data_IF_656718674239
#
_entry.id   IF_656718674239
#
_cell.length_a   1.000
_cell.length_b   1.000
_cell.length_c   1.000
_cell.angle_alpha   90.00
_cell.angle_beta   90.00
_cell.angle_gamma   90.00
#
_symmetry.space_group_name_H-M   'P 1'
#
loop_
_entity.id
_entity.type
_entity.pdbx_description
1 polymer ?
#
# COMPACT_ATOMS: atom_id res chain seq x y z
N UNK A 1 0.94 3.60 31.84
CA UNK A 1 -0.23 2.93 31.83
C UNK A 1 0.54 1.19 31.88
N UNK A 2 0.90 0.29 33.01
CA UNK A 2 1.49 -1.04 32.78
C UNK A 2 1.27 -2.00 31.41
N UNK A 3 2.52 -1.93 30.50
CA UNK A 3 2.20 -2.69 29.15
C UNK A 3 1.95 -4.20 29.54
N UNK A 4 3.27 -4.47 30.76
CA UNK A 4 2.95 -5.72 31.36
C UNK A 4 1.47 -6.31 31.87
N UNK A 5 0.90 -5.35 32.20
CA UNK A 5 -0.49 -5.66 33.07
C UNK A 5 -1.54 -5.92 31.63
N UNK A 6 -1.55 -5.01 30.76
CA UNK A 6 -2.15 -4.96 29.06
C UNK A 6 -2.14 -6.16 28.32
N UNK A 7 -0.29 -6.59 28.35
CA UNK A 7 0.08 -7.87 27.36
C UNK A 7 -0.85 -8.98 28.06
N UNK A 8 -0.45 -9.37 29.27
CA UNK A 8 -0.83 -10.04 30.62
C UNK A 8 -2.15 -10.25 30.19
N UNK A 9 -3.09 -9.46 30.65
CA UNK A 9 -4.73 -9.72 30.78
C UNK A 9 -4.98 -9.88 29.62
N UNK A 10 -4.64 -9.18 28.15
CA UNK A 10 -5.11 -9.86 27.09
C UNK A 10 -4.83 -10.86 26.17
N UNK A 11 -3.64 -11.66 27.31
CA UNK A 11 -3.33 -13.24 27.20
C UNK A 11 -3.93 -14.01 27.95
N UNK A 12 -4.59 -13.68 29.27
CA UNK A 12 -5.54 -14.51 30.27
C UNK A 12 -6.51 -14.59 29.81
N UNK A 13 -7.46 -13.68 28.94
CA UNK A 13 -8.64 -13.50 28.76
C UNK A 13 -9.26 -14.65 27.56
N UNK A 14 -8.01 -15.60 27.34
CA UNK A 14 -8.73 -16.33 26.46
C UNK A 14 -8.92 -17.90 26.75
N UNK A 15 -9.99 -17.99 26.86
CA UNK A 15 -10.45 -19.38 27.85
C UNK A 15 -10.09 -20.91 27.02
N UNK A 16 -9.57 -21.09 28.19
CA UNK A 16 -9.21 -22.35 27.55
C UNK A 16 -10.76 -23.37 27.96
N UNK A 17 -10.57 -24.38 26.80
CA UNK A 17 -11.69 -25.23 26.47
C UNK A 17 -12.75 -25.04 25.08
N UNK A 18 -12.30 -25.67 24.23
CA UNK A 18 -12.91 -26.54 23.20
C UNK A 18 -12.56 -27.22 22.68
N UNK A 19 -12.51 -28.58 23.20
CA UNK A 19 -12.70 -30.25 22.45
C UNK A 19 -11.00 -30.13 21.66
N UNK A 20 -10.59 -31.64 22.33
CA UNK A 20 -10.09 -32.64 22.15
C UNK A 20 -9.66 -32.98 20.32
N UNK A 21 -8.47 -33.55 20.48
CA UNK A 21 -8.29 -34.48 19.46
C UNK A 21 -6.74 -34.68 19.05
N UNK A 22 -5.83 -35.47 18.82
CA UNK A 22 -4.42 -35.76 18.93
C UNK A 22 -3.81 -35.60 18.04
N UNK A 23 -2.87 -34.58 17.93
CA UNK A 23 -1.20 -34.98 16.96
C UNK A 23 -0.39 -34.68 18.42
N UNK A 24 0.43 -35.21 19.10
CA UNK A 24 1.61 -35.04 19.95
C UNK A 24 2.35 -34.76 19.50
N UNK A 25 2.83 -33.79 18.51
CA UNK A 25 4.19 -33.67 18.09
C UNK A 25 3.66 -31.87 17.38
N UNK A 26 2.13 -31.71 17.32
CA UNK A 26 2.32 -30.26 17.47
C UNK A 26 2.20 -28.93 18.43
N UNK A 27 1.87 -29.81 20.01
CA UNK A 27 1.90 -28.82 21.00
C UNK A 27 3.03 -28.27 21.57
N UNK A 28 4.06 -28.90 21.14
CA UNK A 28 5.54 -28.83 21.75
C UNK A 28 5.54 -27.63 20.85
N UNK A 29 5.47 -27.16 19.88
CA UNK A 29 6.03 -26.40 18.70
C UNK A 29 5.11 -24.91 18.65
N UNK A 30 3.84 -25.79 19.15
CA UNK A 30 3.00 -24.15 19.62
C UNK A 30 3.11 -23.47 21.09
N UNK A 31 3.46 -24.42 21.91
CA UNK A 31 4.05 -23.50 23.48
C UNK A 31 5.36 -23.41 22.54
N UNK A 32 6.12 -23.53 22.35
CA UNK A 32 7.56 -22.78 21.73
C UNK A 32 7.31 -21.58 21.31
N UNK A 33 6.35 -21.42 20.01
CA UNK A 33 6.14 -20.38 19.66
C UNK A 33 5.34 -19.41 20.46
N UNK A 34 4.41 -19.74 21.52
CA UNK A 34 4.06 -18.81 22.30
C UNK A 34 4.71 -18.43 23.46
N UNK A 35 5.99 -19.26 23.85
CA UNK A 35 6.63 -18.50 24.67
C UNK A 35 7.62 -17.30 24.19
N UNK A 36 7.90 -17.83 22.70
CA UNK A 36 9.30 -17.03 21.72
C UNK A 36 8.49 -15.87 21.75
N UNK A 37 6.99 -15.55 21.11
CA UNK A 37 6.36 -14.93 21.48
C UNK A 37 6.04 -13.76 22.43
N UNK A 38 5.96 -14.59 23.57
CA UNK A 38 5.87 -13.54 24.81
C UNK A 38 7.04 -13.06 25.66
N UNK A 39 8.05 -13.72 25.00
CA UNK A 39 9.42 -13.17 25.32
C UNK A 39 9.84 -12.13 24.48
N UNK A 40 10.11 -11.92 23.17
CA UNK A 40 10.13 -11.35 22.28
C UNK A 40 8.69 -10.09 22.40
N UNK A 41 7.64 -10.36 22.82
CA UNK A 41 6.68 -9.08 23.41
C UNK A 41 7.11 -8.45 24.42
N UNK A 42 7.98 -8.92 25.16
CA UNK A 42 8.58 -8.33 26.41
C UNK A 42 10.24 -7.44 26.56
N UNK A 43 10.54 -7.70 24.90
CA UNK A 43 12.04 -6.97 24.69
C UNK A 43 11.43 -5.80 24.30
N UNK A 44 11.78 -5.18 24.81
CA UNK A 44 11.68 -3.42 24.80
C UNK A 44 12.86 -2.72 23.84
N UNK A 45 13.54 -3.41 22.83
CA UNK A 45 14.12 -3.23 21.67
C UNK A 45 13.60 -2.99 20.18
N UNK A 46 13.53 -2.08 19.85
CA UNK A 46 13.12 -1.24 18.39
C UNK A 46 13.88 -2.95 17.13
N UNK A 47 15.08 -3.06 17.52
CA UNK A 47 15.28 -4.13 16.77
C UNK A 47 14.79 -5.17 16.75
N UNK A 48 14.64 -5.79 18.04
CA UNK A 48 13.93 -6.87 17.78
C UNK A 48 12.72 -7.67 17.94
N UNK A 49 12.11 -5.89 17.85
CA UNK A 49 10.53 -5.61 17.57
C UNK A 49 10.37 -5.43 15.76
N UNK A 50 11.18 -5.06 14.92
CA UNK A 50 11.14 -5.10 13.28
C UNK A 50 11.42 -6.96 12.99
N UNK A 51 12.56 -6.94 13.68
CA UNK A 51 12.95 -8.69 13.59
C UNK A 51 11.89 -9.97 13.60
N UNK A 52 11.09 -9.67 14.70
CA UNK A 52 9.89 -10.12 15.68
C UNK A 52 8.64 -9.88 14.17
N UNK A 53 8.26 -9.11 13.93
CA UNK A 53 7.33 -8.04 12.94
C UNK A 53 7.74 -8.75 11.61
N UNK A 54 9.00 -8.97 11.35
CA UNK A 54 9.30 -9.88 10.20
C UNK A 54 9.49 -10.97 9.95
N UNK A 55 10.04 -11.70 11.09
CA UNK A 55 9.98 -13.18 11.23
C UNK A 55 8.31 -13.57 11.41
N UNK A 56 7.49 -12.77 11.93
CA UNK A 56 5.82 -12.75 12.33
C UNK A 56 5.16 -13.17 11.17
N UNK A 57 5.43 -11.83 10.22
CA UNK A 57 4.94 -11.61 8.49
C UNK A 57 5.56 -13.03 8.19
N UNK A 58 6.66 -13.40 7.78
CA UNK A 58 7.34 -14.67 7.03
C UNK A 58 6.43 -15.95 7.89
N UNK A 59 6.15 -16.00 9.31
CA UNK A 59 5.73 -17.33 10.01
C UNK A 59 3.81 -17.27 9.23
N UNK A 60 3.66 -16.11 9.24
CA UNK A 60 1.93 -15.89 9.01
C UNK A 60 1.94 -16.04 7.12
N UNK A 61 3.00 -15.95 6.18
CA UNK A 61 3.59 -16.04 4.74
C UNK A 61 3.62 -17.89 5.07
N UNK A 62 4.81 -18.19 5.61
CA UNK A 62 3.93 -19.82 5.49
C UNK A 62 2.59 -20.44 6.02
N UNK A 63 2.09 -21.29 5.47
CA UNK A 63 1.22 -21.94 5.31
C UNK A 63 1.39 -23.28 6.38
N UNK A 64 2.07 -23.28 7.53
CA UNK A 64 2.63 -24.20 8.07
C UNK A 64 1.91 -23.84 9.32
N UNK A 65 0.95 -22.69 9.51
CA UNK A 65 -0.02 -22.70 10.91
C UNK A 65 -1.12 -22.57 10.94
N UNK A 66 -2.34 -23.44 11.93
CA UNK A 66 -3.35 -23.23 11.68
C UNK A 66 -3.90 -22.11 12.20
N UNK A 67 -4.99 -21.84 11.28
CA UNK A 67 -6.06 -20.59 11.53
C UNK A 67 -6.03 -20.06 12.46
N UNK A 68 -6.04 -20.66 13.90
CA UNK A 68 -6.25 -19.80 15.09
C UNK A 68 -5.29 -19.03 15.32
N UNK A 69 -3.90 -19.83 15.41
CA UNK A 69 -3.02 -18.95 15.62
C UNK A 69 -2.22 -17.83 14.56
N UNK A 70 -3.02 -17.67 13.05
CA UNK A 70 -2.97 -16.79 12.80
C UNK A 70 -3.29 -15.85 13.02
N UNK A 71 -4.11 -15.65 13.09
CA UNK A 71 -5.27 -14.72 14.34
C UNK A 71 -4.75 -13.98 15.30
N UNK A 72 -4.60 -14.81 15.92
CA UNK A 72 -3.22 -14.31 17.52
C UNK A 72 -1.59 -13.99 16.58
N UNK A 73 -1.60 -14.02 15.87
CA UNK A 73 -0.29 -13.23 15.29
C UNK A 73 -0.80 -12.07 14.74
N UNK A 74 -1.87 -11.74 14.13
CA UNK A 74 -2.28 -10.31 13.47
C UNK A 74 -2.89 -9.65 15.03
N UNK A 75 -3.60 -10.87 16.26
CA UNK A 75 -3.65 -9.29 17.29
C UNK A 75 -2.46 -9.03 17.87
N UNK A 76 -1.17 -9.83 17.99
CA UNK A 76 -0.14 -9.12 18.57
C UNK A 76 0.43 -8.00 17.74
N UNK A 77 0.36 -8.64 16.45
CA UNK A 77 0.96 -7.21 15.40
C UNK A 77 0.27 -6.45 15.70
N UNK A 78 -1.04 -6.24 16.09
CA UNK A 78 -1.95 -4.71 16.04
C UNK A 78 -1.66 -4.09 17.14
N UNK A 79 -1.42 -4.98 18.49
CA UNK A 79 -0.75 -4.02 19.71
C UNK A 79 0.96 -3.92 19.97
N UNK A 80 1.53 -4.51 18.76
CA UNK A 80 2.85 -3.88 18.85
C UNK A 80 3.43 -2.73 17.80
N UNK A 81 2.24 -2.69 16.74
CA UNK A 81 2.58 -1.81 15.71
C UNK A 81 2.36 -0.50 15.94
N UNK A 82 2.28 0.08 17.18
CA UNK A 82 2.88 1.43 17.80
C UNK A 82 4.07 1.68 18.29
N UNK A 83 4.70 0.22 18.28
CA UNK A 83 6.28 0.63 19.02
C UNK A 83 7.37 0.37 17.98
N UNK A 84 6.69 0.27 16.59
CA UNK A 84 7.97 0.13 15.36
C UNK A 84 7.80 1.47 14.64
N UNK A 85 8.73 1.72 13.90
CA UNK A 85 8.77 2.97 13.10
C UNK A 85 7.99 3.09 11.71
N UNK A 86 7.47 4.31 11.56
CA UNK A 86 6.80 4.13 10.35
C UNK A 86 7.55 3.31 9.05
N UNK A 87 8.70 3.10 9.02
CA UNK A 87 9.23 2.35 7.72
C UNK A 87 8.96 0.76 7.94
N UNK A 88 9.09 0.14 9.39
CA UNK A 88 8.49 -1.39 9.57
C UNK A 88 7.00 -0.95 9.63
N UNK A 89 5.94 0.32 9.80
CA UNK A 89 4.80 -0.30 9.56
C UNK A 89 4.47 0.04 8.75
N UNK A 90 5.26 0.28 7.57
CA UNK A 90 5.02 0.08 5.83
C UNK A 90 5.28 -0.82 5.21
N UNK A 91 5.93 -1.60 5.96
CA UNK A 91 6.52 -3.48 5.50
C UNK A 91 5.36 -3.88 5.84
N UNK A 92 5.15 -3.76 7.44
CA UNK A 92 3.57 -4.34 7.90
C UNK A 92 2.56 -4.08 7.34
N UNK A 93 2.03 -3.09 6.41
CA UNK A 93 0.78 -2.92 5.71
C UNK A 93 1.53 -3.23 4.18
N UNK A 94 2.54 -3.53 3.73
CA UNK A 94 2.29 -4.45 2.49
C UNK A 94 2.35 -5.61 2.53
N UNK A 95 2.94 -6.23 3.98
CA UNK A 95 2.73 -7.77 3.91
C UNK A 95 0.94 -8.13 3.98
N UNK A 96 0.21 -6.51 5.43
CA UNK A 96 -1.15 -7.02 4.88
C UNK A 96 -1.84 -6.78 3.93
N UNK A 97 -0.95 -6.14 3.19
CA UNK A 97 -2.22 -6.20 1.42
C UNK A 97 -2.13 -6.86 0.64
N UNK A 98 -1.26 -7.46 0.39
CA UNK A 98 -0.60 -9.51 0.16
C UNK A 98 -1.02 -10.15 0.52
N UNK A 99 -1.14 -10.13 2.34
CA UNK A 99 -2.15 -11.68 2.80
C UNK A 99 -3.63 -11.45 2.82
N UNK A 100 -4.20 -9.95 2.38
CA UNK A 100 -5.87 -9.60 2.01
C UNK A 100 -6.01 -10.62 0.89
N UNK A 101 -4.87 -10.59 -0.48
CA UNK A 101 -5.52 -11.62 -1.48
C UNK A 101 -5.38 -12.78 -1.56
N UNK A 102 -5.32 -13.77 -0.12
CA UNK A 102 -4.93 -14.95 0.17
C UNK A 102 -6.84 -15.43 0.57
N UNK A 103 -7.40 -14.72 0.67
CA UNK A 103 -8.64 -15.12 1.54
C UNK A 103 -9.78 -14.40 -0.38
N UNK A 104 -10.15 -15.96 -0.50
CA UNK A 104 -11.33 -16.61 -1.80
C UNK A 104 -12.11 -15.15 -1.28
N UNK A 105 -13.41 -14.44 -2.57
CA UNK A 105 -13.86 -13.95 -2.55
C UNK A 105 -15.09 -14.92 -1.81
N UNK A 106 -15.10 -15.72 -1.83
CA UNK A 106 -15.67 -16.95 -0.45
C UNK A 106 -14.91 -17.42 0.23
N UNK A 107 -15.46 -16.55 1.24
CA UNK A 107 -14.75 -17.42 2.55
C UNK A 107 -15.32 -18.17 3.04
N UNK A 108 -14.77 -19.47 4.00
CA UNK A 108 -15.39 -20.24 4.86
C UNK A 108 -14.93 -19.69 6.08
N UNK A 109 -16.74 -19.99 6.78
CA UNK A 109 -16.72 -19.47 8.30
C UNK A 109 -15.27 -19.19 8.83
N UNK A 110 -14.71 -20.37 9.13
CA UNK A 110 -13.56 -20.52 9.86
C UNK A 110 -12.18 -19.84 9.22
N UNK A 111 -12.49 -19.12 8.30
CA UNK A 111 -11.08 -18.43 8.29
C UNK A 111 -11.43 -16.36 8.26
N UNK A 112 -12.87 -16.27 8.74
CA UNK A 112 -13.54 -14.97 8.76
C UNK A 112 -12.62 -14.15 10.10
N UNK A 113 -12.53 -14.87 11.55
CA UNK A 113 -11.70 -14.43 12.49
C UNK A 113 -10.41 -13.89 11.45
N UNK A 114 -9.46 -14.44 11.09
CA UNK A 114 -8.59 -13.82 10.58
C UNK A 114 -8.53 -13.14 9.64
N UNK A 115 -9.86 -12.86 8.76
CA UNK A 115 -9.83 -11.62 8.22
C UNK A 115 -10.14 -10.48 8.88
N UNK A 116 -10.99 -10.56 9.62
CA UNK A 116 -12.13 -9.54 10.92
C UNK A 116 -10.24 -8.90 11.09
N UNK A 117 -9.54 -9.77 12.16
CA UNK A 117 -8.02 -9.45 12.79
C UNK A 117 -7.11 -8.53 12.17
N UNK A 118 -6.81 -9.39 10.70
CA UNK A 118 -6.01 -8.93 9.52
C UNK A 118 -7.08 -7.04 9.34
N UNK A 119 -8.40 -7.26 9.14
CA UNK A 119 -8.60 -5.44 8.92
C UNK A 119 -8.59 -4.55 10.42
N UNK A 120 -8.65 -5.17 11.23
CA UNK A 120 -8.29 -4.18 12.65
C UNK A 120 -6.72 -3.87 12.18
N UNK A 121 -6.25 -4.06 11.65
CA UNK A 121 -4.58 -4.08 11.72
C UNK A 121 -4.31 -2.62 10.82
N UNK A 122 -5.23 -2.91 9.67
CA UNK A 122 -5.36 -2.47 8.79
C UNK A 122 -6.07 -0.63 8.95
N UNK A 123 -7.09 -1.16 9.61
CA UNK A 123 -7.96 0.19 10.13
C UNK A 123 -6.94 0.81 11.22
N UNK A 124 -6.54 0.26 12.13
CA UNK A 124 -5.06 0.72 13.13
C UNK A 124 -4.79 2.03 12.43
N UNK A 125 -3.81 1.12 11.30
CA UNK A 125 -2.94 1.91 10.40
C UNK A 125 -3.43 2.90 9.69
N UNK A 126 -4.45 2.66 9.43
CA UNK A 126 -5.18 3.99 8.44
C UNK A 126 -6.11 5.28 9.67
N UNK A 127 -6.13 4.83 11.02
CA UNK A 127 -6.23 5.79 11.62
C UNK A 127 -5.64 6.93 11.79
N UNK A 128 -5.68 8.03 11.40
CA UNK A 128 -4.96 9.34 11.53
C UNK A 128 -4.43 9.68 13.03
N UNK A 129 -5.48 9.28 14.36
CA UNK A 129 -5.28 9.59 15.41
C UNK A 129 -3.96 8.97 15.72
N UNK A 130 -3.98 8.02 15.16
CA UNK A 130 -2.74 7.02 15.63
C UNK A 130 -0.77 7.48 14.73
N UNK A 131 -1.01 8.17 14.46
CA UNK A 131 -0.19 8.56 13.11
C UNK A 131 1.36 7.68 13.10
N UNK A 132 0.57 6.78 12.32
CA UNK A 132 2.07 5.55 12.75
C UNK A 132 2.69 5.31 11.53
N UNK A 133 1.41 5.81 10.36
CA UNK A 133 2.43 6.09 9.19
C UNK A 133 1.94 7.67 8.54
N UNK A 134 2.68 8.39 7.67
CA UNK A 134 2.71 9.74 6.63
C UNK A 134 1.14 8.48 5.87
N UNK A 135 0.20 9.52 5.56
CA UNK A 135 -1.04 9.47 4.98
C UNK A 135 -0.70 9.34 3.33
N UNK A 136 0.58 10.42 2.85
CA UNK A 136 0.34 9.72 1.64
C UNK A 136 0.93 8.45 1.35
N UNK A 137 2.25 7.92 2.23
CA UNK A 137 2.70 6.30 1.93
C UNK A 137 1.30 5.40 1.79
N UNK A 138 0.67 5.38 2.66
CA UNK A 138 -0.34 4.97 2.95
C UNK A 138 -1.31 4.61 1.30
N UNK A 139 -1.95 5.78 1.02
CA UNK A 139 -2.33 5.86 -0.87
C UNK A 139 -1.21 5.86 -1.47
N UNK A 140 0.16 5.77 -1.52
CA UNK A 140 1.08 5.00 -2.49
C UNK A 140 0.96 3.56 -2.25
N UNK A 141 0.54 2.85 -1.53
CA UNK A 141 0.26 0.88 -1.34
C UNK A 141 -0.57 0.96 -1.90
N UNK A 142 -1.93 1.59 -1.20
CA UNK A 142 -3.30 1.40 -2.15
C UNK A 142 -3.04 1.74 -3.11
N UNK A 143 -2.80 2.41 -3.55
CA UNK A 143 -3.04 2.63 -5.48
C UNK A 143 -2.30 2.07 -6.42
N UNK A 144 -1.28 0.87 -5.77
CA UNK A 144 -0.53 -0.11 -6.65
C UNK A 144 -1.81 -1.00 -7.17
N UNK A 145 -1.59 -1.28 -8.64
CA UNK A 145 -3.25 -2.51 -9.33
C UNK A 145 -2.91 -3.50 -8.61
N UNK A 146 -4.15 -4.07 -7.56
CA UNK A 146 -4.46 -5.32 -7.22
C UNK A 146 -5.96 -5.48 -7.13
N UNK A 147 -5.98 -6.73 -6.79
CA UNK A 147 -7.34 -6.83 -6.68
C UNK A 147 -7.70 -6.77 -5.38
N UNK A 148 -8.73 -5.89 -4.13
CA UNK A 148 -8.78 -5.80 -3.49
C UNK A 148 -9.89 -6.54 -2.83
N UNK A 149 -9.61 -7.10 -1.62
CA UNK A 149 -10.55 -8.17 -1.19
C UNK A 149 -11.69 -7.44 -0.51
N UNK A 150 -12.86 -7.23 -0.75
CA UNK A 150 -14.24 -7.25 -0.97
C UNK A 150 -14.48 -6.38 0.57
N UNK A 151 -14.08 -6.84 1.32
CA UNK A 151 -13.99 -6.78 2.92
C UNK A 151 -13.32 -4.74 2.98
N UNK A 152 -11.86 -4.96 2.19
CA UNK A 152 -11.03 -3.83 2.45
C UNK A 152 -11.48 -2.30 1.79
N UNK A 153 -12.46 -2.67 0.64
CA UNK A 153 -12.94 -1.61 -0.39
C UNK A 153 -13.27 -0.43 0.04
N UNK A 154 -14.51 -0.80 0.54
CA UNK A 154 -14.84 0.54 1.70
C UNK A 154 -13.77 1.67 2.14
N UNK A 155 -13.09 0.63 2.94
CA UNK A 155 -12.09 1.50 3.97
C UNK A 155 -10.74 1.97 2.65
N UNK A 156 -10.63 1.32 2.02
CA UNK A 156 -9.55 2.15 1.17
C UNK A 156 -9.79 3.08 0.10
N UNK A 157 -11.70 3.11 -0.27
CA UNK A 157 -11.88 4.16 -1.36
C UNK A 157 -11.96 5.29 -0.15
N UNK A 158 -12.80 5.16 0.82
CA UNK A 158 -12.86 6.22 1.70
C UNK A 158 -11.77 6.77 2.06
N UNK A 159 -10.78 6.48 2.14
CA UNK A 159 -9.24 6.79 2.60
C UNK A 159 -8.66 7.25 1.55
N UNK A 160 -8.52 6.86 0.01
CA UNK A 160 -8.36 7.48 -1.28
C UNK A 160 -9.22 9.03 -1.31
N UNK A 161 -10.38 8.72 -1.16
CA UNK A 161 -11.24 10.47 -1.48
C UNK A 161 -10.85 11.27 -0.19
N UNK A 162 -10.56 10.88 0.62
CA UNK A 162 -9.41 11.87 1.71
C UNK A 162 -8.64 12.81 1.03
N UNK A 163 -8.03 11.87 -0.06
CA UNK A 163 -7.01 12.59 -0.42
C UNK A 163 -7.00 12.84 -2.01
N UNK A 164 -8.45 13.34 -2.38
CA UNK A 164 -9.05 13.31 -3.75
C UNK A 164 -8.31 15.16 -4.23
N UNK A 165 -8.75 15.91 -2.78
CA UNK A 165 -7.66 17.53 -2.88
C UNK A 165 -5.97 17.59 -3.62
N UNK A 166 -5.76 16.47 -2.50
CA UNK A 166 -3.66 16.65 -3.03
C UNK A 166 -3.70 16.45 -4.71
N UNK A 167 -3.95 15.99 -5.06
CA UNK A 167 -3.63 15.98 -6.69
C UNK A 167 -4.09 17.19 -7.20
N UNK A 168 -5.41 17.95 -6.87
CA UNK A 168 -5.79 19.03 -7.04
C UNK A 168 -5.09 20.28 -7.18
N UNK A 169 -4.13 20.24 -5.98
CA UNK A 169 -3.35 21.47 -5.49
C UNK A 169 -1.96 21.23 -6.69
N UNK A 170 -1.91 19.87 -6.90
CA UNK A 170 -0.15 19.63 -7.96
C UNK A 170 -0.49 18.97 -9.32
N UNK A 171 -1.72 19.46 -9.67
CA UNK A 171 -2.45 19.40 -10.80
C UNK A 171 -2.51 20.72 -11.89
N UNK A 172 -3.00 20.76 -12.96
CA UNK A 172 -3.19 21.99 -13.78
C UNK A 172 -4.79 21.24 -13.70
N UNK A 173 -5.56 22.35 -13.55
CA UNK A 173 -7.00 21.97 -13.91
C UNK A 173 -7.69 21.95 -15.16
N UNK A 174 -8.07 21.19 -16.01
CA UNK A 174 -8.24 20.86 -17.41
C UNK A 174 -7.48 20.52 -18.35
N UNK A 175 -6.19 20.35 -18.00
CA UNK A 175 -5.09 20.36 -18.67
C UNK A 175 -4.50 19.26 -19.87
N UNK A 176 -5.88 18.18 -19.70
CA UNK A 176 -6.41 17.38 -20.92
C UNK A 176 -6.81 18.07 -22.17
N UNK A 177 -7.73 19.16 -21.95
CA UNK A 177 -7.80 20.39 -23.17
C UNK A 177 -7.26 21.61 -23.43
N UNK A 178 -5.76 21.62 -22.31
CA UNK A 178 -5.43 22.74 -22.87
C UNK A 178 -4.11 22.44 -24.07
N UNK A 179 -3.83 23.41 -24.87
CA UNK A 179 -3.15 23.34 -25.90
C UNK A 179 -2.08 24.13 -26.14
N UNK A 180 -0.79 23.92 -25.99
CA UNK A 180 0.28 25.19 -26.37
C UNK A 180 0.12 25.84 -27.26
N UNK A 181 0.86 26.92 -27.22
CA UNK A 181 1.16 27.61 -28.38
C UNK A 181 2.30 27.27 -29.14
N UNK A 182 2.62 26.79 -30.52
CA UNK A 182 3.75 26.20 -31.01
C UNK A 182 4.88 27.35 -31.91
N UNK A 183 5.58 27.26 -31.09
CA UNK A 183 6.71 28.62 -31.33
C UNK A 183 7.75 28.06 -31.44
N UNK A 184 8.32 28.39 -32.78
CA UNK A 184 9.62 28.38 -33.44
C UNK A 184 10.67 28.38 -33.02
N UNK A 185 10.90 29.11 -31.64
CA UNK A 185 12.28 29.30 -31.27
C UNK A 185 12.12 29.79 -29.41
N UNK A 186 12.63 29.08 -28.24
CA UNK A 186 12.71 29.49 -27.33
C UNK A 186 11.85 28.90 -26.13
N UNK A 187 11.66 27.62 -26.09
CA UNK A 187 11.64 26.68 -25.29
C UNK A 187 13.06 26.33 -24.42
N UNK A 188 12.56 27.01 -23.30
CA UNK A 188 13.32 26.70 -21.91
C UNK A 188 13.09 25.41 -21.87
N UNK A 189 13.72 24.32 -20.93
CA UNK A 189 13.70 22.92 -20.64
C UNK A 189 12.05 22.68 -19.72
N UNK A 190 12.55 23.76 -18.67
CA UNK A 190 11.09 23.87 -17.90
C UNK A 190 9.92 24.64 -18.55
N UNK A 191 9.35 24.95 -19.16
CA UNK A 191 8.29 25.47 -19.93
C UNK A 191 7.81 24.04 -20.53
N UNK A 192 8.65 23.39 -20.93
CA UNK A 192 7.90 22.02 -21.87
C UNK A 192 7.72 21.18 -20.39
N UNK A 193 8.06 20.84 -19.41
CA UNK A 193 7.61 20.29 -18.48
C UNK A 193 6.01 19.65 -18.51
N UNK A 194 5.38 20.67 -18.23
CA UNK A 194 3.50 20.46 -18.55
C UNK A 194 3.34 19.61 -19.86
N UNK A 195 4.07 19.45 -21.26
CA UNK A 195 3.58 18.95 -22.25
C UNK A 195 4.19 17.47 -22.23
N UNK A 196 5.09 16.83 -21.56
CA UNK A 196 5.70 15.37 -21.53
C UNK A 196 4.62 14.88 -21.84
N UNK A 197 4.91 13.85 -22.63
CA UNK A 197 4.21 12.75 -22.53
C UNK A 197 5.42 11.57 -23.11
N UNK A 198 4.68 10.45 -22.26
CA UNK A 198 5.04 9.14 -22.56
C UNK A 198 5.31 8.79 -23.70
N UNK A 199 6.22 8.63 -24.74
CA UNK A 199 6.89 7.94 -26.38
C UNK A 199 5.61 6.87 -26.43
N UNK A 200 5.18 5.83 -25.30
CA UNK A 200 5.06 4.50 -25.63
C UNK A 200 3.40 4.77 -25.62
N UNK A 201 2.68 4.92 -24.41
CA UNK A 201 1.54 5.38 -24.06
C UNK A 201 0.52 6.60 -24.71
N UNK A 202 2.04 7.69 -24.62
CA UNK A 202 0.58 8.91 -24.84
C UNK A 202 0.38 9.26 -23.68
N UNK A 203 0.62 9.33 -22.51
CA UNK A 203 0.22 9.68 -21.56
C UNK A 203 0.96 10.92 -20.76
N UNK A 204 0.42 12.33 -20.00
CA UNK A 204 1.13 12.97 -19.26
C UNK A 204 1.85 12.19 -18.18
N UNK A 205 3.31 12.36 -17.67
CA UNK A 205 4.36 12.02 -17.24
C UNK A 205 3.73 12.83 -15.73
N UNK A 206 2.81 12.28 -14.99
CA UNK A 206 2.83 12.40 -13.39
C UNK A 206 3.12 11.82 -12.41
N UNK A 207 3.38 13.24 -11.77
CA UNK A 207 4.44 13.06 -10.38
C UNK A 207 3.86 12.14 -9.66
N UNK A 208 4.65 11.36 -8.64
CA UNK A 208 3.93 9.87 -7.98
C UNK A 208 2.71 9.64 -7.90
N UNK A 209 2.26 8.29 -7.36
CA UNK A 209 0.98 7.89 -7.38
C UNK A 209 -0.22 8.07 -6.53
N UNK A 210 -0.79 9.48 -7.36
CA UNK A 210 -1.47 10.57 -6.56
C UNK A 210 -3.01 9.80 -7.28
N UNK A 211 -4.03 9.61 -6.39
CA UNK A 211 -5.52 9.80 -7.42
C UNK A 211 -5.63 10.91 -8.04
N UNK A 212 -5.23 10.70 -9.36
CA UNK A 212 -5.22 12.13 -10.27
C UNK A 212 -6.57 11.39 -10.96
N UNK A 213 -7.11 12.46 -11.76
CA UNK A 213 -8.44 12.39 -12.58
C UNK A 213 -8.08 11.21 -13.88
N UNK A 214 -9.29 11.07 -14.27
CA UNK A 214 -9.03 9.71 -15.28
C UNK A 214 -8.66 10.02 -16.95
N UNK A 215 -8.53 11.41 -16.55
CA UNK A 215 -8.49 12.10 -18.00
C UNK A 215 -6.87 12.37 -18.03
N UNK A 216 -6.31 12.45 -16.54
CA UNK A 216 -4.72 12.68 -16.65
C UNK A 216 -3.83 11.02 -17.18
N UNK A 217 -5.03 10.08 -16.76
CA UNK A 217 -4.02 9.49 -17.12
C UNK A 217 -4.72 8.49 -18.70
N UNK A 218 -5.80 9.00 -18.88
CA UNK A 218 -5.76 8.75 -21.01
C UNK A 218 -4.84 9.33 -21.64
N UNK A 219 -4.94 9.03 -22.49
CA UNK A 219 -3.62 8.89 -23.86
C UNK A 219 -4.58 9.80 -24.82
N UNK A 220 -2.97 11.13 -24.57
CA UNK A 220 -3.08 12.59 -25.15
C UNK A 220 -3.43 12.37 -26.56
N UNK A 221 -4.35 12.15 -27.54
CA UNK A 221 -3.51 11.93 -29.02
C UNK A 221 -4.07 12.99 -29.39
N UNK A 222 -5.18 13.74 -28.94
CA UNK A 222 -5.42 15.25 -29.74
C UNK A 222 -4.23 15.93 -29.31
N UNK A 223 -4.00 16.56 -28.42
CA UNK A 223 -2.71 17.01 -27.70
C UNK A 223 -2.00 17.37 -29.33
N UNK A 224 -1.37 15.99 -29.32
CA UNK A 224 -0.26 15.13 -30.25
C UNK A 224 -0.57 15.83 -31.50
N UNK A 225 -1.81 15.26 -31.83
CA UNK A 225 -2.47 15.78 -33.30
C UNK A 225 -2.48 17.14 -33.20
N UNK A 226 -3.02 18.17 -32.30
CA UNK A 226 -3.00 19.79 -32.73
C UNK A 226 -1.66 20.01 -32.91
N UNK A 227 -0.36 19.45 -32.16
CA UNK A 227 0.98 20.03 -32.12
C UNK A 227 1.43 20.00 -33.45
N UNK A 228 1.21 18.51 -34.23
CA UNK A 228 1.40 17.84 -35.58
C UNK A 228 1.31 18.97 -36.66
N UNK A 229 -0.10 19.37 -36.74
CA UNK A 229 -0.56 20.03 -37.49
C UNK A 229 -0.28 21.48 -37.69
N UNK A 230 0.52 22.06 -36.59
CA UNK A 230 1.35 23.29 -36.41
C UNK A 230 2.56 23.37 -37.63
N UNK A 231 2.80 24.45 -38.04
CA UNK A 231 4.03 24.65 -38.82
C UNK A 231 5.39 24.02 -38.67
N UNK A 232 5.24 24.91 -37.46
CA UNK A 232 6.47 25.10 -35.97
C UNK A 232 6.33 23.86 -35.60
N UNK A 233 6.41 22.62 -35.86
CA UNK A 233 6.21 21.23 -34.63
C UNK A 233 7.68 20.42 -34.80
N UNK A 234 8.17 20.79 -35.66
CA UNK A 234 9.52 19.95 -35.75
C UNK A 234 10.73 19.70 -34.21
N UNK A 235 10.68 20.79 -33.53
CA UNK A 235 11.22 21.07 -32.91
C UNK A 235 10.52 20.89 -31.42
N UNK A 236 9.16 20.95 -31.46
CA UNK A 236 8.59 21.02 -29.85
C UNK A 236 8.16 18.99 -30.12
N UNK A 237 7.87 18.73 -31.11
CA UNK A 237 7.44 17.20 -31.05
C UNK A 237 8.63 16.57 -30.20
N UNK A 238 9.94 16.43 -30.64
CA UNK A 238 11.12 15.58 -30.06
C UNK A 238 10.95 15.40 -28.28
N UNK A 239 11.31 17.22 -27.87
CA UNK A 239 11.23 17.28 -26.72
C UNK A 239 9.69 16.93 -26.16
N UNK A 240 8.74 17.01 -26.70
CA UNK A 240 7.34 16.98 -25.90
C UNK A 240 7.51 15.19 -25.70
N UNK A 241 8.06 14.38 -26.34
CA UNK A 241 7.88 12.92 -26.76
C UNK A 241 9.13 12.53 -25.93
N UNK A 242 10.58 13.27 -25.31
CA UNK A 242 11.48 12.82 -25.08
C UNK A 242 12.14 12.07 -26.33
N UNK A 243 11.99 12.36 -27.23
CA UNK A 243 12.61 11.53 -28.23
C UNK A 243 14.64 12.35 -28.75
N UNK A 244 15.37 11.75 -27.47
CA UNK A 244 17.10 11.95 -27.61
C UNK A 244 17.33 11.09 -29.43
N UNK A 245 18.12 12.42 -30.27
CA UNK A 245 18.38 11.98 -31.90
C UNK A 245 19.36 10.49 -31.60
N UNK A 246 19.66 10.06 -30.31
CA UNK A 246 21.07 8.80 -30.43
C UNK A 246 20.23 7.38 -30.38
N UNK A 247 18.67 6.64 -30.70
CA UNK A 247 18.05 5.53 -30.99
C UNK A 247 17.04 5.77 -31.93
N UNK A 248 17.65 4.49 -32.99
CA UNK A 248 16.66 4.43 -34.21
C UNK A 248 15.27 3.89 -33.56
N UNK A 249 14.20 4.87 -33.07
CA UNK A 249 13.02 4.09 -33.02
C UNK A 249 12.27 3.74 -33.91
N UNK A 250 12.01 2.46 -33.66
CA UNK A 250 10.75 1.88 -34.83
C UNK A 250 9.77 1.77 -34.83
#
# INVERSE_FOLDING_TARGET
MDLKASISNALTSIPATTLVSPRLGGENKEHIIRQYLQKAAAAHNIKHLQVLMSTLAKLTEAHLITAHHRMLCFKLINKLISHVDYTGVREVLKVCHYKGQFFRLNINVSYLPQLLALEDIIKHIFDRKNCLLPAYFIVNEILKPFPYHWKFNKLTTDFVDEFRRTPQTVSIISHAHMFPIVELFGYADHLMNSWKLDPNTLKFILKDNLPYESELFAEQSQLLRYVLEQTCSKEMVPTMLNLQKQQKQR
#
